data_IF_286363287586
#
_entry.id   IF_286363287586
#
_cell.length_a   1.000
_cell.length_b   1.000
_cell.length_c   1.000
_cell.angle_alpha   90.00
_cell.angle_beta   90.00
_cell.angle_gamma   90.00
#
_symmetry.space_group_name_H-M   'P 1'
#
loop_
_entity.id
_entity.type
_entity.pdbx_description
1 polymer ?
#
# COMPACT_ATOMS: atom_id res chain seq x y z
N UNK A 1 -18.62 2.97 -19.70
CA UNK A 1 -19.97 3.14 -18.81
C UNK A 1 -19.20 2.63 -16.97
N UNK A 2 -17.62 2.05 -17.49
CA UNK A 2 -17.55 1.62 -16.06
C UNK A 2 -16.44 2.47 -15.37
N UNK A 3 -15.98 3.08 -15.75
CA UNK A 3 -15.16 4.77 -15.00
C UNK A 3 -16.26 5.17 -14.30
N UNK A 4 -17.50 5.48 -14.48
CA UNK A 4 -18.52 6.50 -13.65
C UNK A 4 -18.88 5.65 -12.20
N UNK A 5 -18.54 4.00 -12.66
CA UNK A 5 -19.13 3.01 -11.21
C UNK A 5 -17.34 2.89 -10.54
N UNK A 6 -16.44 2.58 -10.93
CA UNK A 6 -15.57 2.60 -10.22
C UNK A 6 -15.26 3.73 -9.37
N UNK A 7 -14.97 5.00 -9.82
CA UNK A 7 -15.13 6.55 -9.51
C UNK A 7 -15.83 6.55 -8.06
N UNK A 8 -17.33 6.29 -8.32
CA UNK A 8 -17.85 6.13 -6.93
C UNK A 8 -18.25 5.41 -5.99
N UNK A 9 -17.71 4.28 -6.57
CA UNK A 9 -16.71 3.49 -5.46
C UNK A 9 -15.86 3.61 -4.48
N UNK A 10 -14.88 4.64 -5.16
CA UNK A 10 -13.96 4.74 -4.95
C UNK A 10 -14.22 6.10 -4.13
N UNK A 11 -14.97 7.34 -4.23
CA UNK A 11 -15.16 8.11 -3.54
C UNK A 11 -16.06 7.59 -1.91
N UNK A 12 -17.25 6.79 -2.42
CA UNK A 12 -17.80 6.30 -1.02
C UNK A 12 -16.77 5.56 -0.23
N UNK A 13 -15.67 4.95 -0.27
CA UNK A 13 -14.31 4.42 0.17
C UNK A 13 -13.62 5.58 1.10
N UNK A 14 -13.52 6.16 0.21
CA UNK A 14 -12.76 7.70 1.29
C UNK A 14 -13.66 8.48 1.68
N UNK A 15 -14.75 8.26 1.31
CA UNK A 15 -15.71 9.67 2.68
C UNK A 15 -15.97 8.62 4.45
N UNK A 16 -15.78 7.26 4.06
CA UNK A 16 -16.04 6.40 5.27
C UNK A 16 -14.47 6.07 5.75
N UNK A 17 -13.44 6.14 5.05
CA UNK A 17 -12.20 6.14 5.93
C UNK A 17 -11.42 6.98 6.37
N UNK A 18 -12.49 8.41 6.03
CA UNK A 18 -11.32 10.01 6.32
C UNK A 18 -11.32 9.83 7.84
N UNK A 19 -13.01 9.86 8.65
CA UNK A 19 -12.77 9.45 10.29
C UNK A 19 -11.63 8.79 10.88
N UNK A 20 -11.90 7.73 10.15
CA UNK A 20 -10.55 6.74 11.08
C UNK A 20 -9.23 7.24 10.58
N UNK A 21 -8.86 7.83 9.59
CA UNK A 21 -7.52 8.06 8.77
C UNK A 21 -7.08 9.08 10.09
N UNK A 22 -8.15 10.53 10.56
CA UNK A 22 -7.95 11.67 10.96
C UNK A 22 -7.29 11.30 12.33
N UNK A 23 -8.48 10.26 12.82
CA UNK A 23 -7.90 9.59 14.44
C UNK A 23 -6.85 8.85 14.26
N UNK A 24 -6.37 8.38 13.33
CA UNK A 24 -4.93 7.22 13.66
C UNK A 24 -3.70 8.78 13.41
N UNK A 25 -4.11 9.69 12.34
CA UNK A 25 -2.67 10.94 12.32
C UNK A 25 -3.05 11.30 13.44
N UNK A 26 -4.24 11.64 14.35
CA UNK A 26 -4.15 12.85 15.59
C UNK A 26 -3.14 11.54 16.86
N UNK A 27 -3.81 10.51 16.88
CA UNK A 27 -3.16 9.35 17.70
C UNK A 27 -1.65 8.95 17.06
N UNK A 28 -0.97 9.04 16.24
CA UNK A 28 0.58 8.55 16.08
C UNK A 28 1.19 9.85 15.49
N UNK A 29 0.46 11.40 15.20
CA UNK A 29 1.30 12.43 14.95
C UNK A 29 1.94 12.60 13.33
N UNK A 30 1.87 11.00 12.50
CA UNK A 30 1.79 10.88 11.21
C UNK A 30 1.32 10.82 10.38
N UNK A 31 1.48 10.99 8.79
CA UNK A 31 0.99 10.77 8.08
C UNK A 31 -0.08 9.78 7.88
N UNK A 32 -1.27 10.01 7.80
CA UNK A 32 -2.16 8.53 7.58
C UNK A 32 -2.66 8.74 5.86
N UNK A 33 -2.22 7.31 5.12
CA UNK A 33 -2.57 7.38 3.31
C UNK A 33 -4.08 6.07 3.62
N UNK A 34 -4.59 6.35 2.57
CA UNK A 34 -5.19 5.51 2.13
C UNK A 34 -5.15 5.07 0.60
N UNK A 35 -4.48 3.51 0.62
CA UNK A 35 -4.43 3.16 -0.93
C UNK A 35 -5.24 1.84 -1.34
N UNK A 36 -5.62 2.16 -2.52
CA UNK A 36 -6.15 0.73 -3.24
C UNK A 36 -5.17 0.07 -4.23
N UNK A 37 -5.63 -1.35 -4.45
CA UNK A 37 -5.34 -1.95 -5.72
C UNK A 37 -5.33 -1.94 -6.55
N UNK A 38 -4.88 -1.56 -7.37
CA UNK A 38 -5.43 -1.42 -9.04
C UNK A 38 -4.19 -2.01 -10.15
N UNK A 39 -5.26 -2.74 -10.75
CA UNK A 39 -3.57 -4.21 -11.60
C UNK A 39 -2.88 -4.58 -11.15
N UNK A 40 -1.73 -3.91 -11.08
CA UNK A 40 0.06 -4.06 -10.48
C UNK A 40 0.14 -3.21 -9.75
N UNK A 41 -0.23 -2.38 -9.47
CA UNK A 41 0.24 -1.52 -8.37
C UNK A 41 -0.46 -1.18 -7.67
N UNK A 42 -0.39 -0.20 -5.88
CA UNK A 42 -1.11 0.39 -5.29
C UNK A 42 -1.42 1.63 -5.60
N UNK A 43 -2.47 2.34 -5.85
CA UNK A 43 -2.88 3.83 -5.81
C UNK A 43 -3.30 4.52 -4.59
N UNK A 44 -2.72 5.64 -4.29
CA UNK A 44 -3.18 6.46 -3.29
C UNK A 44 -4.42 6.76 -3.85
N UNK A 45 -5.52 7.16 -2.69
CA UNK A 45 -6.54 7.78 -2.96
C UNK A 45 -6.78 8.74 -2.23
N UNK A 46 -6.59 8.54 -0.37
CA UNK A 46 -6.75 9.83 -0.26
C UNK A 46 -5.56 9.71 0.87
N UNK A 47 -5.23 10.88 1.53
CA UNK A 47 -4.42 11.55 2.55
C UNK A 47 -4.47 12.19 3.63
N UNK A 48 -4.36 11.77 4.83
CA UNK A 48 -4.56 12.66 5.94
C UNK A 48 -3.05 13.11 6.48
N UNK A 49 -2.44 14.59 6.11
CA UNK A 49 -1.72 14.82 6.66
C UNK A 49 -0.91 15.16 7.87
N UNK A 50 0.07 14.96 8.45
CA UNK A 50 0.36 15.72 9.94
C UNK A 50 0.69 17.00 9.68
N UNK A 51 0.66 17.71 11.16
CA UNK A 51 1.37 18.74 10.61
C UNK A 51 2.93 18.98 11.91
N UNK A 52 3.13 17.97 11.45
CA UNK A 52 4.33 18.29 11.47
C UNK A 52 5.22 18.75 10.17
N UNK A 53 6.67 19.63 10.78
CA UNK A 53 7.18 20.03 9.40
C UNK A 53 7.68 19.09 8.36
N UNK A 54 8.35 18.18 8.82
CA UNK A 54 8.75 16.86 7.88
C UNK A 54 8.06 15.86 7.58
N UNK A 55 7.56 15.51 6.34
CA UNK A 55 6.26 14.91 6.49
C UNK A 55 6.03 13.85 4.96
N UNK A 56 6.01 12.32 4.97
CA UNK A 56 5.51 11.94 3.55
C UNK A 56 5.02 12.23 2.87
N UNK A 57 4.81 12.18 1.93
CA UNK A 57 3.53 13.11 0.86
C UNK A 57 3.83 12.39 -0.14
N UNK A 58 2.52 12.04 -0.43
CA UNK A 58 1.98 11.11 -1.65
C UNK A 58 0.54 11.50 -1.96
N UNK A 59 0.85 12.51 -3.33
CA UNK A 59 -0.36 12.98 -3.67
C UNK A 59 -1.31 11.82 -4.15
N UNK A 60 -2.74 11.94 -4.01
CA UNK A 60 -3.84 11.32 -4.49
C UNK A 60 -3.44 10.56 -6.07
N UNK A 61 -3.48 9.77 -6.20
CA UNK A 61 -3.39 9.19 -7.85
C UNK A 61 -1.87 8.19 -7.94
N UNK A 62 -0.85 8.96 -6.76
CA UNK A 62 0.58 8.39 -6.79
C UNK A 62 0.42 6.59 -6.83
N UNK A 63 1.29 6.34 -7.28
CA UNK A 63 1.55 4.74 -7.80
C UNK A 63 2.42 4.15 -6.98
N UNK A 64 2.43 3.18 -6.14
CA UNK A 64 3.65 2.27 -5.51
C UNK A 64 3.94 0.62 -5.72
N UNK A 65 4.71 0.48 -5.83
CA UNK A 65 4.85 -1.15 -6.62
C UNK A 65 4.20 -1.99 -5.01
N UNK A 66 4.15 -3.42 -5.33
CA UNK A 66 3.21 -4.33 -4.14
C UNK A 66 4.28 -4.73 -3.44
N UNK A 67 5.40 -5.06 -3.79
CA UNK A 67 6.37 -5.86 -3.34
C UNK A 67 6.62 -4.56 -2.08
N UNK A 68 7.15 -3.69 -2.70
CA UNK A 68 7.95 -2.58 -1.44
C UNK A 68 6.91 -1.46 -1.61
N UNK A 69 5.82 -1.82 -0.90
CA UNK A 69 5.30 -0.46 -0.15
C UNK A 69 4.56 -1.63 0.92
N UNK A 70 4.09 -1.01 2.64
CA UNK A 70 3.58 -1.46 3.63
C UNK A 70 2.41 -1.83 2.62
N UNK A 71 1.76 -0.74 2.60
CA UNK A 71 -0.08 -1.10 1.71
C UNK A 71 0.50 -2.24 0.70
N UNK A 72 1.19 -2.23 -0.02
CA UNK A 72 1.31 -3.62 -1.21
C UNK A 72 1.35 -5.00 -0.14
N UNK A 73 2.41 -4.71 0.43
CA UNK A 73 2.57 -6.33 1.13
C UNK A 73 1.50 -6.68 1.86
N UNK A 74 0.78 -5.66 2.71
CA UNK A 74 -0.67 -6.00 3.42
C UNK A 74 -1.46 -6.43 2.19
N UNK A 75 -1.50 -5.88 1.30
CA UNK A 75 -2.30 -6.49 0.12
C UNK A 75 -2.16 -7.83 -0.30
N UNK A 76 -1.17 -8.35 -0.64
CA UNK A 76 -0.43 -9.13 -1.64
C UNK A 76 -0.82 -10.34 -0.12
N UNK A 77 -0.54 -10.19 0.80
CA UNK A 77 -0.67 -11.27 2.43
C UNK A 77 -1.91 -11.93 2.33
N UNK A 78 -3.34 -11.07 1.76
CA UNK A 78 -4.46 -11.30 2.06
C UNK A 78 -5.04 -12.13 0.74
N UNK A 79 -4.19 -11.99 -0.10
CA UNK A 79 -4.70 -12.49 -1.74
C UNK A 79 -4.36 -14.36 -1.91
N UNK A 80 -4.84 -14.97 -2.87
CA UNK A 80 -4.74 -16.34 -2.69
C UNK A 80 -3.64 -16.37 -3.61
N UNK A 81 -2.52 -17.37 -3.27
CA UNK A 81 -1.18 -17.40 -4.16
C UNK A 81 -0.91 -17.36 -5.82
N UNK A 82 -2.13 -17.50 -6.50
CA UNK A 82 -2.18 -17.48 -7.46
C UNK A 82 -2.17 -16.48 -7.96
N UNK A 83 -3.17 -15.34 -7.66
CA UNK A 83 -3.30 -14.14 -7.18
C UNK A 83 -2.11 -13.39 -7.74
N UNK A 84 -0.99 -13.87 -6.12
CA UNK A 84 0.06 -13.10 -6.22
C UNK A 84 1.28 -12.92 -6.95
N UNK A 85 1.04 -14.25 -7.21
CA UNK A 85 2.07 -14.87 -8.57
C UNK A 85 1.34 -14.09 -9.70
N UNK A 86 0.79 -13.77 -10.14
CA UNK A 86 -0.24 -13.11 -11.46
C UNK A 86 0.15 -12.26 -11.60
N UNK A 87 -0.25 -10.76 -10.31
CA UNK A 87 0.72 -9.70 -9.49
C UNK A 87 1.91 -9.50 -10.19
N UNK A 88 2.52 -10.36 -9.55
CA UNK A 88 4.27 -10.19 -9.44
C UNK A 88 4.66 -10.43 -10.83
N UNK A 89 4.60 -11.62 -11.74
CA UNK A 89 4.56 -11.80 -13.10
C UNK A 89 4.57 -10.51 -14.12
N UNK A 90 3.57 -9.57 -13.67
CA UNK A 90 3.06 -8.64 -14.28
C UNK A 90 4.01 -7.40 -13.76
N UNK A 91 3.77 -7.02 -12.68
CA UNK A 91 4.65 -6.08 -11.97
C UNK A 91 5.97 -5.73 -11.56
N UNK A 92 6.54 -7.09 -11.66
CA UNK A 92 8.10 -7.33 -11.62
C UNK A 92 8.24 -6.96 -10.11
N UNK A 93 9.42 -7.45 -9.77
CA UNK A 93 10.23 -7.29 -8.56
C UNK A 93 11.25 -6.49 -8.50
N UNK A 94 11.57 -5.52 -8.86
CA UNK A 94 12.65 -4.19 -9.15
C UNK A 94 12.86 -4.11 -7.89
N UNK A 95 14.26 -3.90 -7.75
CA UNK A 95 15.14 -3.34 -6.26
C UNK A 95 15.56 -2.10 -6.42
N UNK A 96 14.81 -1.23 -5.32
CA UNK A 96 14.91 0.09 -5.11
C UNK A 96 16.32 0.27 -4.25
N UNK A 97 16.44 -0.69 -3.20
CA UNK A 97 17.52 -0.53 -1.84
C UNK A 97 18.06 -1.56 -1.75
N UNK A 98 18.96 -1.48 -0.75
CA UNK A 98 19.61 -2.77 -0.35
C UNK A 98 18.66 -3.88 0.61
N UNK A 99 17.21 -2.90 0.68
CA UNK A 99 16.30 -3.81 1.59
C UNK A 99 15.07 -4.08 1.48
N UNK A 100 15.29 -3.97 -0.34
CA UNK A 100 14.10 -4.24 -0.59
C UNK A 100 13.68 -5.87 -1.17
N UNK A 101 12.86 -6.05 -1.11
CA UNK A 101 12.07 -7.78 -0.87
C UNK A 101 12.35 -8.01 -3.11
N UNK A 102 13.63 -7.97 -3.61
CA UNK A 102 13.55 -8.37 -4.87
C UNK A 102 13.24 -9.98 -5.26
N UNK A 103 13.31 -11.19 -4.34
CA UNK A 103 13.33 -12.03 -4.29
C UNK A 103 11.96 -12.96 -4.22
N UNK A 104 11.46 -13.47 -4.68
CA UNK A 104 9.86 -13.92 -4.67
C UNK A 104 10.09 -15.40 -3.65
N UNK A 105 10.92 -16.01 -3.22
CA UNK A 105 11.04 -16.36 -1.92
C UNK A 105 11.28 -15.97 -0.41
N UNK A 106 11.96 -14.84 -0.24
CA UNK A 106 12.13 -13.07 0.51
C UNK A 106 10.50 -12.96 0.95
N UNK A 107 9.99 -12.83 -0.40
CA UNK A 107 9.03 -11.77 -0.30
C UNK A 107 7.66 -12.83 0.20
N UNK A 108 8.00 -13.87 -0.34
CA UNK A 108 6.86 -14.99 0.46
C UNK A 108 6.86 -15.20 1.40
N UNK A 109 8.21 -15.29 2.40
CA UNK A 109 8.14 -15.48 3.87
C UNK A 109 7.28 -14.13 4.51
N UNK A 110 7.98 -13.18 3.80
CA UNK A 110 7.47 -11.83 4.58
C UNK A 110 6.02 -11.93 4.36
N UNK A 111 5.02 -11.99 3.46
CA UNK A 111 3.55 -12.18 3.54
C UNK A 111 3.14 -13.18 4.56
N UNK A 112 3.64 -14.57 4.57
CA UNK A 112 3.02 -15.11 5.51
C UNK A 112 3.21 -14.58 6.87
N UNK A 113 4.48 -13.95 7.16
CA UNK A 113 4.48 -13.33 8.53
C UNK A 113 3.67 -12.11 8.55
N UNK A 114 3.17 -11.38 7.55
CA UNK A 114 2.22 -10.27 7.86
C UNK A 114 1.13 -10.60 7.76
N UNK A 115 0.42 -11.75 7.21
CA UNK A 115 -0.65 -12.55 7.00
C UNK A 115 -0.72 -12.86 8.49
N UNK A 116 0.43 -13.00 9.71
CA UNK A 116 -0.26 -14.08 11.12
C UNK A 116 0.33 -12.69 11.89
N UNK A 117 1.13 -11.71 11.75
CA UNK A 117 0.90 -10.51 12.55
C UNK A 117 -0.63 -9.41 12.46
N UNK A 118 -0.73 -9.68 10.93
CA UNK A 118 -1.49 -8.65 10.84
C UNK A 118 -1.25 -7.03 10.37
N UNK A 119 -0.40 -6.96 9.71
CA UNK A 119 -0.20 -5.88 9.50
C UNK A 119 1.74 -5.99 8.89
N UNK A 120 1.76 -5.22 7.78
CA UNK A 120 3.04 -4.78 6.98
C UNK A 120 3.91 -3.45 7.45
N UNK A 121 5.52 -3.88 7.56
CA UNK A 121 6.07 -2.92 7.59
C UNK A 121 7.11 -2.76 5.77
N UNK A 122 6.90 -1.46 6.09
CA UNK A 122 8.30 -0.75 4.77
C UNK A 122 9.27 -0.18 5.51
N UNK A 123 10.23 -1.51 5.72
CA UNK A 123 11.50 -0.91 6.06
C UNK A 123 12.88 -0.43 5.39
N UNK A 124 12.42 1.02 4.88
CA UNK A 124 13.18 1.37 4.00
C UNK A 124 13.30 0.80 2.25
N UNK A 125 12.39 -0.26 2.21
CA UNK A 125 12.41 -1.10 1.01
C UNK A 125 12.24 -0.41 -0.39
N UNK A 126 11.52 1.17 -0.10
CA UNK A 126 11.38 1.73 -1.45
C UNK A 126 11.85 3.42 -1.37
N UNK A 127 12.85 3.34 -0.23
CA UNK A 127 13.72 4.50 0.21
C UNK A 127 14.64 4.69 1.16
N UNK A 128 15.98 4.66 0.63
CA UNK A 128 16.71 4.65 2.36
C UNK A 128 16.07 5.94 3.06
#
# INVERSE_FOLDING_TARGET
>A
YRMGAAFLRRRKLVDRARTVMQELMEKTGETANLGVAEDDCVVFVSQVETHQAIRAFFRPGTRSSFHASGIGKAVLAHLEPERVGAILRRAGLERFTEKTLSDISALARDLVTIKLRGWSVDDEERHP
#
